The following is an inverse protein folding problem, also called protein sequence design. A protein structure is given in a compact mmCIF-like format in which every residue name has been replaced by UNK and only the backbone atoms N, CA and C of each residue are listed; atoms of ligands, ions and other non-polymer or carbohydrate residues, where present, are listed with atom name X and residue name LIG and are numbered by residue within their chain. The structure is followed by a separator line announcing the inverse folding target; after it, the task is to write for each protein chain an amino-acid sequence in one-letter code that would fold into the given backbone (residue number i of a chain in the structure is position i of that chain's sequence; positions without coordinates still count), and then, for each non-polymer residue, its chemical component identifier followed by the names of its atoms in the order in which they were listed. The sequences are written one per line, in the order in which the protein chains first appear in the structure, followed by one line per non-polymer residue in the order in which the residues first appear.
data_IF_367189649589
#
_entry.id   IF_367189649589
#
_cell.length_a   1.000
_cell.length_b   1.000
_cell.length_c   1.000
_cell.angle_alpha   90.00
_cell.angle_beta   90.00
_cell.angle_gamma   90.00
#
_symmetry.space_group_name_H-M   'P 1'
#
loop_
_entity.id
_entity.type
_entity.pdbx_description
1 polymer ?
#
# COMPACT_ATOMS: atom_id res chain seq x y z
N UNK A 1 4.77 -13.69 21.34
CA UNK A 1 5.03 -14.49 21.15
C UNK A 1 5.58 -14.48 20.54
N UNK A 2 5.31 -14.68 20.87
CA UNK A 2 6.48 -14.97 21.00
C UNK A 2 5.86 -14.55 20.83
N UNK A 3 5.60 -14.43 21.58
CA UNK A 3 6.02 -15.67 21.30
C UNK A 3 5.87 -14.34 20.89
N UNK A 4 6.24 -14.76 20.97
CA UNK A 4 6.06 -14.95 21.31
C UNK A 4 6.59 -14.69 21.26
N UNK A 5 6.44 -14.93 22.03
CA UNK A 5 6.99 -15.63 21.88
C UNK A 5 6.87 -14.86 21.49
N UNK A 6 6.47 -14.92 21.82
CA UNK A 6 7.17 -14.81 21.70
C UNK A 6 7.13 -15.21 21.65
N UNK A 7 7.17 -14.89 21.92
CA UNK A 7 8.15 -15.52 21.77
C UNK A 7 8.17 -15.10 21.67
N UNK A 8 7.58 -14.86 21.78
CA UNK A 8 7.81 -15.46 21.80
C UNK A 8 8.43 -14.86 21.63
N UNK A 9 8.10 -14.84 22.15
CA UNK A 9 8.78 -15.52 22.01
C UNK A 9 9.20 -15.15 22.11
N UNK A 10 9.39 -15.44 22.85
CA UNK A 10 9.50 -16.28 23.49
C UNK A 10 9.83 -15.49 23.73
N UNK A 11 9.98 -15.82 24.30
CA UNK A 11 10.72 -16.50 24.54
C UNK A 11 10.99 -15.51 24.90
N UNK A 12 10.79 -15.55 25.68
CA UNK A 12 11.38 -16.15 25.59
C UNK A 12 11.41 -15.65 26.37
N UNK A 13 11.46 -15.26 27.34
CA UNK A 13 12.04 -15.51 27.63
C UNK A 13 13.13 -15.91 27.48
N UNK A 14 13.06 -15.77 28.44
CA UNK A 14 13.89 -15.81 28.57
C UNK A 14 14.11 -15.88 29.12
N UNK A 15 14.14 -15.80 29.11
CA UNK A 15 14.61 -15.68 29.98
C UNK A 15 14.31 -15.19 29.58
N UNK A 16 14.25 -15.08 30.04
CA UNK A 16 14.27 -14.58 30.32
C UNK A 16 14.07 -13.73 29.47
N UNK A 17 13.14 -13.69 29.66
CA UNK A 17 13.13 -13.24 28.84
C UNK A 17 12.18 -12.85 29.14
N UNK A 18 11.78 -13.23 29.46
CA UNK A 18 10.72 -11.81 29.50
C UNK A 18 10.56 -11.47 28.36
N UNK A 19 9.42 -10.97 28.22
CA UNK A 19 8.72 -10.12 26.77
C UNK A 19 9.48 -9.23 25.74
N UNK A 20 9.56 -10.06 24.62
CA UNK A 20 10.21 -9.57 23.58
C UNK A 20 9.52 -9.33 22.45
N UNK A 21 9.90 -8.19 21.96
CA UNK A 21 9.28 -7.30 20.73
C UNK A 21 10.45 -7.84 19.34
N UNK A 22 9.83 -8.23 18.12
CA UNK A 22 10.99 -8.76 17.56
C UNK A 22 10.81 -7.56 16.27
N UNK A 23 11.44 -6.17 16.80
CA UNK A 23 10.98 -4.97 15.33
C UNK A 23 12.17 -5.18 14.55
N UNK A 24 11.32 -4.95 12.72
CA UNK A 24 12.40 -4.91 12.00
C UNK A 24 12.85 -3.35 11.79
N UNK A 25 14.34 -3.61 12.28
CA UNK A 25 14.65 -1.84 11.96
C UNK A 25 14.87 -1.81 10.63
N UNK A 26 15.30 -2.97 9.66
CA UNK A 26 15.37 -2.12 8.24
C UNK A 26 14.53 -1.98 7.76
N UNK A 27 12.93 -2.48 8.55
CA UNK A 27 11.90 -1.53 7.42
C UNK A 27 11.81 -0.66 8.30
N UNK A 28 11.78 0.08 9.35
CA UNK A 28 11.83 0.99 9.93
C UNK A 28 12.45 1.90 8.92
N UNK A 29 14.05 1.70 8.90
CA UNK A 29 15.09 2.59 8.49
C UNK A 29 14.65 2.62 6.83
N UNK A 30 14.09 1.50 6.24
CA UNK A 30 13.68 1.96 4.39
C UNK A 30 12.66 2.55 4.12
N UNK A 31 11.68 3.00 5.44
CA UNK A 31 10.57 3.29 5.07
C UNK A 31 9.68 2.16 5.13
N UNK A 32 8.52 3.14 5.11
CA UNK A 32 7.15 1.96 4.73
C UNK A 32 6.71 2.14 3.37
N UNK A 33 6.11 1.38 2.95
CA UNK A 33 5.30 1.18 1.68
C UNK A 33 4.57 2.02 1.56
N UNK A 34 4.16 3.08 0.72
CA UNK A 34 3.26 3.99 0.62
C UNK A 34 2.60 3.69 -1.31
N UNK A 35 1.36 4.09 -1.30
CA UNK A 35 0.96 4.19 -2.35
C UNK A 35 0.26 5.10 -2.60
N UNK A 36 0.63 6.43 -3.72
CA UNK A 36 0.14 7.68 -3.85
C UNK A 36 -0.66 7.81 -4.41
N UNK A 37 -2.18 8.71 -4.45
CA UNK A 37 -3.18 8.44 -5.45
C UNK A 37 -2.87 9.97 -5.76
N UNK A 38 -3.13 10.68 -7.13
CA UNK A 38 -3.47 11.89 -7.22
C UNK A 38 -4.21 11.85 -8.58
N UNK A 39 -4.57 12.85 -9.25
CA UNK A 39 -5.60 13.22 -9.99
C UNK A 39 -5.15 12.31 -11.42
N UNK A 40 -4.01 11.69 -11.97
CA UNK A 40 -3.85 11.11 -13.18
C UNK A 40 -3.31 9.92 -12.87
N UNK A 41 -2.61 9.65 -11.29
CA UNK A 41 -1.58 8.50 -11.45
C UNK A 41 -1.40 7.59 -9.99
N UNK A 42 -1.40 6.49 -9.84
CA UNK A 42 -0.81 6.40 -8.69
C UNK A 42 0.87 6.33 -8.71
N UNK A 43 0.70 6.29 -7.13
CA UNK A 43 2.65 6.76 -7.42
C UNK A 43 3.07 5.43 -6.11
N UNK A 44 4.06 4.87 -6.39
CA UNK A 44 4.62 3.69 -5.59
C UNK A 44 6.04 3.89 -5.14
N UNK A 45 6.31 3.93 -3.77
CA UNK A 45 8.05 4.36 -3.08
C UNK A 45 9.11 2.78 -3.60
N UNK A 46 9.79 2.67 -3.20
CA UNK A 46 10.64 1.88 -3.73
C UNK A 46 10.48 1.38 -2.43
N UNK A 47 10.22 1.13 -1.34
CA UNK A 47 9.62 -0.07 -0.49
C UNK A 47 8.52 -0.92 -0.87
N UNK A 48 7.56 0.06 -1.60
CA UNK A 48 6.72 -1.33 -2.42
C UNK A 48 6.55 -1.52 -3.55
N UNK A 49 7.65 -1.11 -4.37
CA UNK A 49 7.72 -1.47 -5.67
C UNK A 49 8.43 -2.90 -5.19
N UNK A 50 9.97 -2.51 -4.10
CA UNK A 50 10.46 -3.59 -3.57
C UNK A 50 9.20 -5.13 -3.48
N UNK A 51 8.48 -5.17 -2.77
CA UNK A 51 7.51 -5.68 -2.28
C UNK A 51 6.91 -6.84 -2.84
N UNK A 52 7.08 -5.77 -4.40
CA UNK A 52 6.00 -6.62 -5.17
C UNK A 52 7.04 -7.23 -5.90
N UNK A 53 8.23 -6.85 -6.14
CA UNK A 53 9.44 -8.11 -6.12
C UNK A 53 10.36 -7.63 -7.80
N UNK A 54 10.24 -5.54 -7.90
CA UNK A 54 10.17 -5.06 -8.99
C UNK A 54 10.06 -5.45 -10.23
N UNK A 55 8.56 -5.93 -10.23
CA UNK A 55 8.07 -6.85 -11.92
C UNK A 55 8.01 -5.42 -12.63
N UNK A 56 8.05 -5.79 -13.84
CA UNK A 56 7.92 -5.49 -15.29
C UNK A 56 6.64 -4.79 -15.33
N UNK A 57 5.50 -5.48 -15.32
CA UNK A 57 4.28 -5.34 -15.23
C UNK A 57 3.44 -5.29 -14.41
N UNK A 58 2.59 -4.84 -13.95
CA UNK A 58 1.84 -4.89 -12.69
C UNK A 58 0.26 -4.66 -13.52
N UNK A 59 -0.66 -5.35 -12.59
CA UNK A 59 -2.32 -4.62 -12.63
C UNK A 59 -3.18 -4.49 -11.62
N UNK A 60 -3.96 -3.82 -12.19
CA UNK A 60 -4.44 -3.05 -10.89
C UNK A 60 -5.79 -3.31 -10.30
N UNK A 61 -6.46 -3.63 -9.19
CA UNK A 61 -7.61 -3.88 -9.16
C UNK A 61 -8.38 -3.53 -8.46
N UNK A 62 -9.72 -3.36 -8.31
CA UNK A 62 -10.33 -2.71 -7.39
C UNK A 62 -11.61 -3.60 -6.48
N UNK A 63 -11.81 -3.70 -5.41
CA UNK A 63 -12.60 -4.21 -4.67
C UNK A 63 -14.04 -3.23 -4.14
N UNK A 64 -14.91 -3.06 -4.96
CA UNK A 64 -15.45 -2.36 -4.50
C UNK A 64 -16.75 -2.37 -3.05
N UNK A 65 -16.84 -3.29 -2.79
CA UNK A 65 -17.27 -3.77 -1.23
C UNK A 65 -16.55 -3.34 -0.29
N UNK A 66 -15.08 -3.55 -0.10
CA UNK A 66 -14.09 -2.91 0.87
C UNK A 66 -13.65 -1.47 0.57
N UNK A 67 -13.92 -1.55 -0.70
CA UNK A 67 -13.01 0.16 -1.49
C UNK A 67 -11.54 0.21 -0.68
N UNK A 68 -11.08 -1.06 -1.45
CA UNK A 68 -9.75 -1.77 -1.23
C UNK A 68 -8.99 -2.06 -3.20
N UNK A 69 -7.92 -1.09 -3.25
CA UNK A 69 -7.18 -1.28 -4.16
C UNK A 69 -6.03 -2.23 -4.17
N UNK A 70 -6.11 -3.14 -5.16
CA UNK A 70 -4.80 -4.23 -5.15
C UNK A 70 -3.89 -4.37 -6.41
N UNK A 71 -2.87 -4.30 -6.04
CA UNK A 71 -1.91 -4.17 -7.29
C UNK A 71 -1.33 -5.38 -7.21
N UNK A 72 -0.53 -6.36 -8.10
CA UNK A 72 -0.27 -7.46 -8.66
C UNK A 72 0.41 -7.42 -9.82
N UNK A 73 1.96 -8.27 -9.73
CA UNK A 73 2.81 -8.84 -10.58
C UNK A 73 1.72 -9.26 -11.73
N UNK A 74 1.63 -8.83 -13.11
CA UNK A 74 1.41 -9.20 -14.26
C UNK A 74 1.75 -10.58 -14.21
N UNK A 75 0.58 -11.77 -14.71
CA UNK A 75 1.03 -12.83 -15.08
C UNK A 75 0.48 -13.84 -16.45
N UNK A 76 0.19 -12.45 -17.14
CA UNK A 76 0.23 -12.82 -18.35
C UNK A 76 -1.48 -12.91 -18.73
N UNK A 77 -2.45 -12.75 -18.12
CA UNK A 77 -3.49 -13.01 -18.16
C UNK A 77 -3.82 -11.52 -19.43
N UNK A 78 -4.51 -11.79 -20.35
CA UNK A 78 -4.39 -10.85 -21.56
C UNK A 78 -6.28 -10.39 -21.17
N UNK A 79 -6.86 -10.54 -20.58
CA UNK A 79 -8.18 -10.10 -20.18
C UNK A 79 -7.88 -8.88 -19.25
N UNK A 80 -7.14 -8.65 -18.80
CA UNK A 80 -6.94 -7.07 -17.89
C UNK A 80 -5.74 -6.25 -18.49
N UNK A 81 -6.08 -5.24 -18.02
CA UNK A 81 -5.15 -4.22 -18.80
C UNK A 81 -3.62 -4.14 -17.63
N UNK A 82 -2.16 -4.37 -18.06
CA UNK A 82 -1.03 -3.95 -17.76
C UNK A 82 -0.06 -3.07 -18.00
N UNK A 83 0.13 -2.58 -16.66
CA UNK A 83 0.97 -1.29 -16.52
C UNK A 83 2.17 -1.23 -16.58
N UNK A 84 3.35 -0.81 -17.81
CA UNK A 84 4.74 -0.99 -17.10
C UNK A 84 5.00 -0.30 -15.71
N UNK A 85 6.23 -1.04 -15.25
CA UNK A 85 6.35 -0.67 -13.93
C UNK A 85 7.55 -0.53 -13.58
N UNK A 86 8.45 -1.44 -13.47
CA UNK A 86 9.57 -1.55 -12.78
C UNK A 86 10.51 -0.51 -14.00
N UNK A 87 10.35 -0.09 -14.91
CA UNK A 87 11.13 0.66 -16.30
C UNK A 87 10.83 1.86 -16.00
N UNK A 88 9.84 2.58 -15.05
CA UNK A 88 9.68 3.72 -15.09
C UNK A 88 10.14 4.32 -13.27
N UNK A 89 10.76 3.59 -13.03
CA UNK A 89 11.58 3.98 -11.70
C UNK A 89 12.08 5.35 -12.24
N UNK A 90 11.53 6.49 -11.28
CA UNK A 90 12.45 7.43 -11.50
C UNK A 90 12.46 8.00 -10.18
N UNK A 91 13.74 8.70 -9.18
CA UNK A 91 14.16 9.17 -8.11
C UNK A 91 13.19 8.65 -7.03
N UNK A 92 13.41 7.26 -7.37
CA UNK A 92 12.94 6.19 -6.02
C UNK A 92 10.99 5.80 -6.38
N UNK A 93 10.89 6.25 -6.98
CA UNK A 93 9.18 6.53 -6.94
C UNK A 93 8.68 5.88 -8.60
N UNK A 94 7.96 5.10 -8.65
CA UNK A 94 7.23 4.17 -10.24
C UNK A 94 5.85 5.04 -10.46
N UNK A 95 5.23 5.43 -10.98
CA UNK A 95 4.69 6.26 -11.59
C UNK A 95 3.69 5.69 -12.69
N UNK A 96 2.37 5.27 -12.24
CA UNK A 96 1.50 4.61 -13.45
C UNK A 96 0.40 5.40 -13.63
N UNK A 97 -0.06 5.96 -15.05
CA UNK A 97 -0.86 6.69 -15.16
C UNK A 97 -2.17 6.03 -15.56
N UNK A 98 -3.06 6.34 -15.25
CA UNK A 98 -4.11 5.32 -14.62
C UNK A 98 -5.53 6.57 -14.75
N UNK A 99 -5.95 7.65 -15.03
CA UNK A 99 -6.45 9.20 -15.39
C UNK A 99 -8.01 8.42 -14.95
N UNK A 100 -8.35 7.30 -15.78
CA UNK A 100 -9.79 7.00 -15.74
C UNK A 100 -9.64 6.13 -14.53
N UNK A 101 -9.10 5.17 -14.15
CA UNK A 101 -9.56 4.48 -13.03
C UNK A 101 -9.33 5.43 -11.84
N UNK A 102 -7.93 6.58 -11.98
CA UNK A 102 -8.94 7.67 -10.95
C UNK A 102 -10.22 8.30 -11.16
N UNK A 103 -10.43 8.97 -12.17
CA UNK A 103 -11.83 9.54 -12.39
C UNK A 103 -13.07 8.31 -11.88
N UNK A 104 -13.00 7.35 -11.97
CA UNK A 104 -14.25 6.35 -11.76
C UNK A 104 -14.11 6.67 -10.33
N UNK A 105 -13.27 6.45 -9.13
CA UNK A 105 -12.67 5.92 -7.82
C UNK A 105 -13.37 7.22 -7.39
N UNK A 106 -13.23 8.38 -8.24
CA UNK A 106 -13.54 9.44 -7.40
C UNK A 106 -14.55 9.90 -7.50
N UNK A 107 -15.22 9.60 -8.42
CA UNK A 107 -17.01 9.31 -8.46
C UNK A 107 -17.70 8.31 -7.85
N UNK A 108 -16.99 7.59 -7.68
CA UNK A 108 -17.50 6.21 -6.45
C UNK A 108 -17.71 6.58 -5.08
N UNK A 109 -16.45 7.55 -4.64
CA UNK A 109 -16.12 7.72 -3.21
C UNK A 109 -16.27 9.21 -2.94
N UNK A 110 -16.33 9.92 -3.69
CA UNK A 110 -16.44 11.23 -3.42
C UNK A 110 -14.91 11.86 -3.16
N UNK A 111 -14.02 11.30 -3.11
CA UNK A 111 -12.90 11.71 -2.56
C UNK A 111 -11.92 12.56 -3.60
N UNK A 112 -11.41 13.40 -3.39
CA UNK A 112 -10.74 14.29 -4.04
C UNK A 112 -9.33 13.76 -3.92
N UNK A 113 -8.80 13.64 -5.08
CA UNK A 113 -7.16 13.50 -5.09
C UNK A 113 -6.48 14.96 -5.49
N UNK A 114 -6.72 15.86 -5.45
CA UNK A 114 -6.26 17.30 -5.84
C UNK A 114 -6.04 17.76 -4.24
N UNK A 115 -4.95 17.95 -3.27
CA UNK A 115 -3.86 17.66 -3.58
C UNK A 115 -3.70 15.81 -3.36
N UNK A 116 -2.78 15.16 -3.84
CA UNK A 116 -2.43 13.80 -3.84
C UNK A 116 -2.86 13.09 -2.24
N UNK A 117 -3.20 12.28 -1.98
CA UNK A 117 -3.63 11.50 -0.83
C UNK A 117 -2.91 10.33 -1.08
N UNK A 118 -1.92 10.01 0.30
CA UNK A 118 -0.72 8.58 0.45
C UNK A 118 -1.67 7.78 1.22
N UNK A 119 -1.33 6.46 0.99
CA UNK A 119 -1.47 5.56 2.02
C UNK A 119 -0.84 4.91 2.46
N UNK A 120 -0.39 4.14 3.41
CA UNK A 120 0.03 3.03 4.25
C UNK A 120 -0.08 1.98 3.42
N UNK A 121 0.71 0.92 2.38
CA UNK A 121 -0.16 -0.48 1.98
C UNK A 121 0.52 -1.25 2.73
N UNK A 122 -0.12 -2.26 2.30
CA UNK A 122 0.18 -3.85 3.49
C UNK A 122 0.29 -4.59 1.97
N UNK A 123 0.90 -5.77 2.12
CA UNK A 123 1.33 -6.84 1.01
C UNK A 123 0.77 -8.44 1.88
N UNK A 124 0.05 -8.85 1.37
CA UNK A 124 -0.34 -10.05 1.48
C UNK A 124 0.41 -11.07 0.44
N UNK A 125 1.36 -11.66 1.35
CA UNK A 125 2.26 -12.91 1.18
C UNK A 125 1.68 -13.83 0.22
N UNK A 126 0.46 -14.13 0.82
CA UNK A 126 0.09 -15.49 -0.14
C UNK A 126 -0.39 -14.98 -1.20
N UNK A 127 -1.41 -14.02 -1.30
CA UNK A 127 -1.71 -13.54 -3.16
C UNK A 127 -0.97 -12.72 -3.64
N UNK A 128 -0.08 -12.54 -3.09
CA UNK A 128 1.45 -11.42 -3.46
C UNK A 128 0.52 -10.15 -4.24
N UNK A 129 -0.02 -10.03 -3.11
CA UNK A 129 -0.98 -8.83 -3.88
C UNK A 129 -0.64 -7.60 -2.64
N UNK A 130 -0.21 -6.23 -3.26
CA UNK A 130 0.02 -5.15 -2.34
C UNK A 130 -1.40 -4.17 -2.65
N UNK A 131 -1.78 -3.91 -1.22
CA UNK A 131 -3.35 -2.98 -1.30
C UNK A 131 -3.30 -2.40 -0.28
N UNK A 132 -4.35 -1.27 -0.87
CA UNK A 132 -4.81 -0.19 0.28
C UNK A 132 -6.04 -0.13 0.50
N UNK A 133 -6.17 0.72 1.65
CA UNK A 133 -7.85 0.90 1.86
C UNK A 133 -8.81 2.11 1.19
N UNK A 134 -8.95 2.84 0.54
CA UNK A 134 -10.05 3.94 0.37
C UNK A 134 -9.94 4.83 1.54
N UNK A 135 -10.92 3.45 2.28
CA UNK A 135 -12.07 4.00 3.04
C UNK A 135 -11.06 4.46 4.15
N UNK A 136 -9.99 4.19 4.48
CA UNK A 136 -8.75 5.10 5.50
C UNK A 136 -9.25 5.85 5.48
N UNK A 137 -8.68 6.54 4.20
CA UNK A 137 -8.25 8.00 3.81
C UNK A 137 -9.80 8.88 3.77
N UNK A 138 -10.98 7.89 3.52
CA UNK A 138 -11.59 8.55 3.82
C UNK A 138 -12.38 9.01 5.10
N UNK A 139 -11.86 8.45 6.14
CA UNK A 139 -12.23 8.51 7.78
C UNK A 139 -10.76 9.65 7.91
N UNK A 140 -9.96 10.04 7.27
CA UNK A 140 -8.95 10.74 7.65
C UNK A 140 -9.75 12.03 7.34
N UNK A 141 -9.85 12.32 6.23
CA UNK A 141 -10.21 13.66 5.72
C UNK A 141 -11.76 14.16 6.58
N UNK A 142 -12.51 13.17 6.96
CA UNK A 142 -13.47 13.50 7.73
C UNK A 142 -12.78 13.98 9.49
N UNK A 143 -11.72 13.62 9.92
CA UNK A 143 -11.02 13.88 10.77
C UNK A 143 -10.44 15.33 10.71
N UNK A 144 -10.09 15.48 9.59
CA UNK A 144 -9.42 16.74 9.29
C UNK A 144 -10.47 17.98 9.55
N UNK A 145 -11.18 17.98 8.34
CA UNK A 145 -12.61 18.16 8.48
C UNK A 145 -12.75 18.92 10.05
N UNK A 146 -13.23 17.89 10.90
CA UNK A 146 -13.54 18.17 12.28
C UNK A 146 -12.16 19.32 12.80
N UNK A 147 -11.26 19.03 12.46
CA UNK A 147 -10.18 19.67 13.49
C UNK A 147 -10.25 20.96 12.89
N UNK A 148 -10.62 21.07 11.44
CA UNK A 148 -10.88 22.62 10.95
C UNK A 148 -11.69 23.59 11.42
N UNK A 149 -12.66 23.10 12.10
CA UNK A 149 -14.12 23.47 12.71
C UNK A 149 -13.52 24.20 13.85
N UNK A 150 -12.76 23.88 14.51
CA UNK A 150 -12.27 24.44 15.83
C UNK A 150 -11.07 25.89 15.47
#
# INVERSE_FOLDING_TARGET
MRLIYNFMCGKVLNGGDEMKFNFDWNYVAAGAPYITISELALGFNTPSVSLLGNPEEVVVGFDEQTLTIGVKKYDGNENVKAYKFYSRMKNGWVRIGCKDFIKYLSTLTGLQFSPAIRYVAKYDTEEQILYISVRDALQSQRDEEVDEDK
#
